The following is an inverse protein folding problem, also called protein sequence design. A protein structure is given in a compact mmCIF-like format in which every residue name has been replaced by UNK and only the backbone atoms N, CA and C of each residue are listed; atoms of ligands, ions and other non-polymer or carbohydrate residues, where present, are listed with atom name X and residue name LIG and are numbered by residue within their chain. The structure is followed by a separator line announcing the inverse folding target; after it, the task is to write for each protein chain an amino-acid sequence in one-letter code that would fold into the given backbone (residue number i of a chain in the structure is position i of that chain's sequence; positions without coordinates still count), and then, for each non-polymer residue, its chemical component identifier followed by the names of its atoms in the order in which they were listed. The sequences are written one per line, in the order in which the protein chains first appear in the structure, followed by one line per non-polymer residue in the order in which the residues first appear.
data_IF_503909470683
#
_entry.id   IF_503909470683
#
_cell.length_a   1.000
_cell.length_b   1.000
_cell.length_c   1.000
_cell.angle_alpha   90.00
_cell.angle_beta   90.00
_cell.angle_gamma   90.00
#
_symmetry.space_group_name_H-M   'P 1'
#
loop_
_entity.id
_entity.type
_entity.pdbx_description
1 polymer ?
#
# COMPACT_ATOMS: atom_id res chain seq x y z
N UNK A 1 17.55 -27.35 -9.22
CA UNK A 1 17.85 -26.21 -8.28
C UNK A 1 18.13 -24.59 -8.94
N UNK A 2 17.03 -24.48 -9.92
CA UNK A 2 17.33 -22.84 -10.82
C UNK A 2 15.83 -22.39 -10.26
N UNK A 3 15.61 -21.45 -9.96
CA UNK A 3 14.18 -21.00 -9.32
C UNK A 3 14.41 -19.76 -8.23
N UNK A 4 15.54 -18.95 -7.51
CA UNK A 4 16.27 -18.21 -6.76
C UNK A 4 16.25 -17.07 -7.33
N UNK A 5 14.71 -15.72 -6.97
CA UNK A 5 15.96 -14.33 -6.95
C UNK A 5 15.01 -13.50 -8.23
N UNK A 6 14.32 -14.33 -8.87
CA UNK A 6 12.86 -12.92 -10.02
C UNK A 6 11.68 -12.76 -9.12
N UNK A 7 12.12 -11.53 -8.15
CA UNK A 7 10.95 -10.89 -7.51
C UNK A 7 9.94 -10.60 -8.09
N UNK A 8 8.85 -10.37 -8.27
CA UNK A 8 8.09 -10.17 -8.97
C UNK A 8 8.39 -8.71 -9.23
N UNK A 9 8.40 -7.93 -10.08
CA UNK A 9 8.48 -6.15 -10.50
C UNK A 9 7.31 -5.68 -9.96
N UNK A 10 6.40 -6.61 -9.16
CA UNK A 10 5.33 -5.56 -8.40
C UNK A 10 6.39 -5.24 -6.49
N UNK A 11 6.92 -6.22 -6.26
CA UNK A 11 7.27 -6.13 -5.23
C UNK A 11 8.62 -5.18 -4.98
N UNK A 12 9.45 -5.22 -6.35
CA UNK A 12 10.40 -4.22 -6.58
C UNK A 12 9.89 -2.77 -6.33
N UNK A 13 8.68 -2.33 -6.96
CA UNK A 13 8.37 -1.17 -6.98
C UNK A 13 8.14 -1.03 -5.72
N UNK A 14 7.78 -1.74 -4.92
CA UNK A 14 6.93 -1.58 -3.49
C UNK A 14 7.73 -1.46 -2.22
N UNK A 15 9.08 -2.28 -2.78
CA UNK A 15 10.18 -2.13 -1.77
C UNK A 15 10.93 -0.70 -2.41
N UNK A 16 10.92 -0.22 -3.24
CA UNK A 16 11.49 1.09 -3.58
C UNK A 16 10.34 2.23 -3.25
N UNK A 17 9.28 2.29 -2.61
CA UNK A 17 7.85 3.39 -2.64
C UNK A 17 7.35 3.76 -3.53
N UNK A 18 7.24 3.13 -4.80
CA UNK A 18 6.37 3.09 -5.69
C UNK A 18 4.95 2.44 -6.21
N UNK A 19 4.30 3.23 -6.77
CA UNK A 19 2.91 2.74 -6.95
C UNK A 19 3.09 1.64 -8.36
N UNK A 20 2.96 0.41 -7.85
CA UNK A 20 2.48 -0.54 -9.14
C UNK A 20 2.26 0.08 -10.23
N UNK A 21 1.18 1.00 -10.35
CA UNK A 21 0.57 1.18 -11.76
C UNK A 21 0.84 2.22 -12.44
N UNK A 22 1.13 3.79 -11.58
CA UNK A 22 1.74 5.33 -12.27
C UNK A 22 3.31 5.11 -11.79
N UNK A 23 4.38 4.42 -10.97
CA UNK A 23 5.41 4.89 -10.65
C UNK A 23 5.75 6.02 -9.84
N UNK A 24 4.37 6.57 -9.24
CA UNK A 24 4.50 7.37 -8.25
C UNK A 24 5.34 6.73 -7.12
N UNK A 25 6.11 8.32 -6.52
CA UNK A 25 6.56 7.98 -4.73
C UNK A 25 5.40 7.33 -3.87
N UNK A 26 5.23 6.73 -3.01
CA UNK A 26 3.70 6.31 -2.31
C UNK A 26 4.44 7.35 -1.15
N UNK A 27 5.43 8.16 -0.69
CA UNK A 27 5.95 8.43 0.31
C UNK A 27 4.87 9.88 0.23
N UNK A 28 4.32 10.61 -1.16
CA UNK A 28 3.80 11.51 -1.27
C UNK A 28 2.53 11.42 -1.69
N UNK A 29 2.05 9.58 -1.23
CA UNK A 29 0.65 9.74 -1.62
C UNK A 29 -0.37 10.38 -0.11
N UNK A 30 -1.88 10.55 -0.87
CA UNK A 30 -2.38 11.30 0.10
C UNK A 30 -2.82 9.81 1.38
N UNK A 31 -2.90 10.17 2.53
CA UNK A 31 -3.06 9.26 3.86
C UNK A 31 -4.93 9.77 3.77
N UNK A 32 -5.30 8.70 3.50
CA UNK A 32 -6.81 8.75 3.38
C UNK A 32 -7.41 8.12 4.70
N UNK A 33 -6.54 7.50 5.45
CA UNK A 33 -7.32 7.12 7.05
C UNK A 33 -6.22 6.25 7.01
N UNK A 34 -6.32 5.86 8.82
CA UNK A 34 -5.84 5.04 9.80
C UNK A 34 -6.72 3.38 9.76
N UNK A 35 -6.38 2.21 9.21
CA UNK A 35 -6.67 0.92 9.72
C UNK A 35 -6.66 0.58 11.39
N UNK A 36 -5.25 0.53 10.94
CA UNK A 36 -5.11 0.12 12.79
C UNK A 36 -3.96 0.94 13.37
N UNK A 37 -3.74 0.63 14.57
CA UNK A 37 -2.32 1.80 15.32
C UNK A 37 -0.97 1.65 14.35
N UNK A 38 -1.02 1.02 13.57
CA UNK A 38 0.43 0.86 13.23
C UNK A 38 0.25 0.78 11.41
N UNK A 39 -0.85 1.59 10.95
CA UNK A 39 -1.53 0.93 9.53
C UNK A 39 -2.37 1.99 9.37
N UNK A 40 -1.84 2.57 7.77
CA UNK A 40 -2.59 3.95 7.43
C UNK A 40 -2.30 3.08 5.85
N UNK A 41 -4.10 3.66 5.68
CA UNK A 41 -4.31 3.48 4.45
C UNK A 41 -3.57 5.27 3.12
N UNK A 42 -3.38 4.49 2.55
CA UNK A 42 -2.86 5.50 1.24
C UNK A 42 -3.50 5.49 0.41
N UNK A 43 -3.77 6.78 -0.73
CA UNK A 43 -4.00 6.62 -1.93
C UNK A 43 -3.12 7.41 -2.63
N UNK A 44 -2.64 6.66 -3.78
CA UNK A 44 -1.73 7.20 -4.82
C UNK A 44 -2.43 8.18 -5.56
N UNK A 45 -1.70 8.87 -6.52
CA UNK A 45 -2.56 10.16 -7.40
C UNK A 45 -2.97 9.64 -8.70
N UNK A 46 -3.14 7.86 -9.01
CA UNK A 46 -3.57 7.22 -9.95
C UNK A 46 -5.16 6.19 -9.29
N UNK A 47 -5.29 7.02 -8.08
CA UNK A 47 -6.66 6.56 -7.42
C UNK A 47 -6.13 5.04 -6.85
N UNK A 48 -5.00 4.47 -6.93
CA UNK A 48 -4.60 2.89 -6.26
C UNK A 48 -4.21 3.45 -4.73
N UNK A 49 -4.79 2.38 -4.08
CA UNK A 49 -4.91 1.93 -2.60
C UNK A 49 -3.72 1.13 -2.26
N UNK A 50 -2.83 1.96 -0.95
CA UNK A 50 -2.23 1.13 -0.77
C UNK A 50 -2.04 1.15 0.90
N UNK A 51 -1.53 0.29 1.83
CA UNK A 51 -1.52 -0.04 2.78
C UNK A 51 -0.37 0.28 3.71
N UNK A 52 0.49 1.22 4.54
CA UNK A 52 1.24 1.86 4.85
C UNK A 52 1.57 0.87 6.57
N UNK A 53 2.38 0.05 6.25
CA UNK A 53 2.95 -0.41 7.73
C UNK A 53 3.90 0.56 8.55
N UNK A 54 3.84 1.05 9.65
CA UNK A 54 4.29 1.95 10.19
C UNK A 54 5.56 0.80 11.23
N UNK A 55 5.53 0.16 11.43
CA UNK A 55 6.31 -0.40 12.12
C UNK A 55 7.44 -1.31 10.95
N UNK A 56 6.95 -1.78 10.15
CA UNK A 56 7.73 -2.62 8.99
C UNK A 56 8.39 -0.66 7.77
N UNK A 57 7.97 0.12 7.96
CA UNK A 57 8.29 0.86 6.93
C UNK A 57 7.85 0.52 5.22
N UNK A 58 7.08 0.05 5.10
CA UNK A 58 6.90 -1.16 3.74
C UNK A 58 5.29 -0.51 3.51
N UNK A 59 5.51 -0.35 1.86
CA UNK A 59 3.61 -0.35 1.48
C UNK A 59 3.36 -1.74 1.13
N UNK A 60 2.50 -1.86 0.82
CA UNK A 60 1.54 -3.02 0.19
C UNK A 60 0.48 -2.45 -0.86
N UNK A 61 -0.02 -3.53 -1.61
CA UNK A 61 -1.69 -3.52 -1.71
C UNK A 61 -2.45 -3.24 -0.84
N UNK A 62 -3.83 -2.35 -0.60
CA UNK A 62 -4.67 -2.76 0.15
C UNK A 62 -5.89 -3.59 -0.12
N UNK A 63 -5.45 -4.80 0.66
CA UNK A 63 -6.40 -5.83 0.35
C UNK A 63 -8.55 -5.15 0.47
N UNK A 64 -9.59 -6.31 -0.51
CA UNK A 64 -10.91 -6.17 -0.39
C UNK A 64 -11.35 -5.90 0.80
N UNK A 65 -10.28 -6.59 1.72
CA UNK A 65 -11.04 -6.31 3.91
C UNK A 65 -10.55 -4.66 3.84
N UNK A 66 -9.10 -4.90 4.08
CA UNK A 66 -9.16 -3.63 4.53
C UNK A 66 -9.93 -1.91 3.96
N UNK A 67 -10.06 -2.11 2.45
CA UNK A 67 -10.94 -1.09 1.81
C UNK A 67 -12.41 -1.24 2.68
N UNK A 68 -12.73 -2.17 2.90
CA UNK A 68 -14.27 -2.47 3.52
C UNK A 68 -13.89 -2.12 4.91
N UNK A 69 -12.84 -2.43 5.37
CA UNK A 69 -12.66 -1.89 6.88
C UNK A 69 -12.84 -0.28 6.56
N UNK A 70 -11.98 0.22 6.24
CA UNK A 70 -12.11 1.61 6.00
C UNK A 70 -13.61 2.37 5.62
N UNK A 71 -14.07 1.75 5.02
CA UNK A 71 -15.86 2.23 4.85
C UNK A 71 -16.76 2.39 5.86
N UNK A 72 -15.87 1.21 6.88
CA UNK A 72 -16.94 0.94 8.10
C UNK A 72 -16.17 1.91 8.98
N UNK A 73 -15.07 2.17 9.19
CA UNK A 73 -14.46 3.05 10.08
C UNK A 73 -14.98 4.74 9.55
N UNK A 74 -15.47 5.18 8.10
CA UNK A 74 -15.99 6.30 7.71
C UNK A 74 -17.56 6.28 8.22
N UNK A 75 -18.28 5.50 8.60
CA UNK A 75 -19.63 5.61 8.98
C UNK A 75 -20.07 5.64 10.17
N UNK A 76 -18.97 5.77 11.30
CA UNK A 76 -19.31 5.46 12.58
C UNK A 76 -18.72 6.74 13.23
#
# INVERSE_FOLDING_TARGET
MIKKILKPFQEVLLQRKLCVGCTSQLDKADRIGILTKNSDLVECKCKRRYVFDRKLNQYRRASLQEDRQYIKNLKK
#
